data_IF_367736067552
#
_entry.id   IF_367736067552
#
_cell.length_a   1.000
_cell.length_b   1.000
_cell.length_c   1.000
_cell.angle_alpha   90.00
_cell.angle_beta   90.00
_cell.angle_gamma   90.00
#
_symmetry.space_group_name_H-M   'P 1'
#
loop_
_entity.id
_entity.type
_entity.pdbx_description
1 polymer ?
#
# COMPACT_ATOMS: atom_id res chain seq x y z
N UNK A 1 -18.54 2.62 15.55
CA UNK A 1 -17.29 1.69 15.75
C UNK A 1 -16.50 1.23 14.45
N UNK A 2 -16.00 2.86 14.37
CA UNK A 2 -14.80 2.82 12.91
C UNK A 2 -13.54 1.70 12.52
N UNK A 3 -14.05 0.16 12.44
CA UNK A 3 -13.26 -0.72 11.98
C UNK A 3 -11.94 -0.18 11.41
N UNK A 4 -11.28 0.49 11.78
CA UNK A 4 -9.92 0.76 11.07
C UNK A 4 -9.34 -0.48 10.66
N UNK A 5 -10.10 -0.60 9.13
CA UNK A 5 -9.11 -1.45 8.69
C UNK A 5 -7.57 -1.45 8.11
N UNK A 6 -6.88 -1.14 9.28
CA UNK A 6 -5.24 -1.30 9.11
C UNK A 6 -4.56 -2.01 8.71
N UNK A 7 -4.76 -2.38 7.65
CA UNK A 7 -3.73 -3.57 6.69
C UNK A 7 -2.31 -3.31 7.71
N UNK A 8 -1.92 -4.07 8.52
CA UNK A 8 -1.24 -4.16 9.20
C UNK A 8 0.24 -4.82 8.23
N UNK A 9 1.25 -3.88 8.21
CA UNK A 9 2.31 -4.42 7.09
C UNK A 9 3.22 -5.55 8.27
N UNK A 10 2.99 -6.96 7.42
CA UNK A 10 3.47 -8.05 8.35
C UNK A 10 4.88 -8.21 8.18
N UNK A 11 5.61 -8.91 8.64
CA UNK A 11 7.27 -9.43 8.48
C UNK A 11 7.06 -9.81 7.18
N UNK A 12 6.57 -10.95 6.74
CA UNK A 12 6.58 -11.37 5.73
C UNK A 12 6.31 -10.55 4.10
N UNK A 13 5.40 -9.60 4.20
CA UNK A 13 5.23 -8.04 3.45
C UNK A 13 6.87 -7.61 3.00
N UNK A 14 7.33 -7.38 4.36
CA UNK A 14 8.04 -6.90 4.11
C UNK A 14 9.94 -7.20 3.75
N UNK A 15 10.10 -8.57 4.22
CA UNK A 15 10.54 -9.77 3.37
C UNK A 15 10.46 -9.74 1.86
N UNK A 16 9.37 -9.80 1.39
CA UNK A 16 8.97 -10.12 0.12
C UNK A 16 8.83 -8.84 -0.66
N UNK A 17 8.97 -7.49 -0.22
CA UNK A 17 9.47 -6.33 -0.78
C UNK A 17 10.58 -6.06 -1.24
N UNK A 18 11.40 -6.67 0.45
CA UNK A 18 12.78 -5.83 0.36
C UNK A 18 13.45 -6.96 -0.65
N UNK A 19 13.13 -8.16 -0.89
CA UNK A 19 13.87 -9.02 -2.02
C UNK A 19 13.11 -8.08 -3.97
N UNK A 20 12.04 -8.24 -4.07
CA UNK A 20 11.73 -7.29 -4.77
C UNK A 20 12.42 -6.36 -5.26
N UNK A 21 12.43 -5.15 -4.33
CA UNK A 21 13.09 -3.59 -4.18
C UNK A 21 14.88 -4.23 -4.95
N UNK A 22 15.49 -4.89 -4.37
CA UNK A 22 16.56 -5.48 -4.93
C UNK A 22 16.70 -6.25 -5.69
N UNK A 23 15.68 -7.11 -6.18
CA UNK A 23 16.17 -7.53 -7.59
C UNK A 23 15.85 -6.61 -8.75
N UNK A 24 14.83 -5.42 -8.64
CA UNK A 24 13.76 -4.65 -9.83
C UNK A 24 14.77 -2.90 -9.85
N UNK A 25 14.48 -2.86 -8.39
CA UNK A 25 15.03 -1.14 -8.52
C UNK A 25 16.16 -1.23 -7.66
N UNK A 26 16.42 -1.30 -6.33
CA UNK A 26 18.03 -1.20 -5.95
C UNK A 26 18.75 -2.16 -4.93
N UNK A 27 19.55 -3.03 -5.61
CA UNK A 27 20.14 -4.13 -5.20
C UNK A 27 20.54 -4.03 -3.18
N UNK A 28 20.68 -2.36 -2.57
CA UNK A 28 21.34 -2.16 -2.14
C UNK A 28 19.81 -1.33 -1.02
N UNK A 29 18.74 -2.05 -1.37
CA UNK A 29 17.37 -1.72 -0.71
C UNK A 29 17.66 -2.11 0.89
N UNK A 30 17.18 -1.43 1.44
CA UNK A 30 16.99 -1.57 3.33
C UNK A 30 15.55 -1.82 3.21
N UNK A 31 15.40 -2.46 4.63
CA UNK A 31 14.18 -2.78 5.28
C UNK A 31 13.19 -2.00 5.44
N UNK A 32 13.78 -0.17 5.64
CA UNK A 32 12.95 0.66 5.67
C UNK A 32 12.73 1.09 4.17
N UNK A 33 13.13 1.04 2.91
CA UNK A 33 12.65 1.60 2.05
C UNK A 33 11.99 0.67 1.60
N UNK A 34 11.51 -0.94 1.86
CA UNK A 34 10.37 -1.91 1.87
C UNK A 34 9.16 -1.34 2.86
N UNK A 35 9.31 -0.99 3.70
CA UNK A 35 8.35 -0.25 4.43
C UNK A 35 7.78 1.28 3.63
N UNK A 36 8.25 2.06 3.60
CA UNK A 36 7.93 3.30 3.35
C UNK A 36 7.42 2.61 1.10
N UNK A 37 8.13 1.70 0.86
CA UNK A 37 7.34 1.23 -0.36
C UNK A 37 5.48 0.82 -0.25
N UNK A 38 5.65 0.19 0.93
CA UNK A 38 4.50 -0.56 1.13
C UNK A 38 3.51 0.41 1.49
N UNK A 39 3.88 0.96 2.62
CA UNK A 39 3.51 2.27 2.45
C UNK A 39 2.54 3.01 1.81
N UNK A 40 3.64 3.69 0.85
CA UNK A 40 3.24 3.81 -0.24
C UNK A 40 2.03 3.66 -1.34
N UNK A 41 2.45 2.72 -1.44
CA UNK A 41 1.06 1.39 -2.04
C UNK A 41 0.14 0.79 -1.31
N UNK A 42 0.50 1.04 -0.16
CA UNK A 42 -1.45 0.66 0.40
C UNK A 42 -1.73 2.22 0.40
N UNK A 43 -1.18 3.63 0.29
CA UNK A 43 -2.31 4.63 -0.03
C UNK A 43 -2.61 4.68 -1.01
N UNK A 44 -1.70 4.35 -1.80
CA UNK A 44 -2.72 4.32 -3.55
C UNK A 44 -3.40 3.23 -3.37
N UNK A 45 -3.67 2.13 -2.75
CA UNK A 45 -4.73 1.27 -3.08
C UNK A 45 -5.87 1.71 -2.25
N UNK A 46 -5.76 2.49 -0.70
CA UNK A 46 -6.50 3.18 -0.54
C UNK A 46 -7.37 4.14 -1.35
N UNK A 47 -6.42 5.50 -1.86
CA UNK A 47 -6.58 6.48 -2.67
C UNK A 47 -7.74 5.63 -3.78
N UNK A 48 -6.94 5.05 -4.46
CA UNK A 48 -7.94 4.07 -5.21
C UNK A 48 -9.08 3.57 -5.25
N UNK A 49 -9.42 2.97 -3.85
CA UNK A 49 -10.64 2.07 -3.28
C UNK A 49 -11.83 3.84 -2.96
N UNK A 50 -10.64 4.79 -2.37
CA UNK A 50 -11.50 6.00 -2.17
C UNK A 50 -12.15 6.62 -3.61
N UNK A 51 -11.08 6.80 -4.66
CA UNK A 51 -12.12 7.54 -6.10
C UNK A 51 -12.48 6.60 -6.43
N UNK A 52 -13.03 5.35 -6.17
CA UNK A 52 -13.76 4.16 -7.33
C UNK A 52 -15.28 5.09 -6.34
N UNK A 53 -15.40 4.51 -5.17
CA UNK A 53 -16.12 4.91 -4.02
C UNK A 53 -16.55 5.94 -4.21
N UNK A 54 -16.47 7.59 -4.32
CA UNK A 54 -16.40 8.69 -4.85
C UNK A 54 -17.12 8.69 -5.74
N UNK A 55 -16.91 7.65 -6.98
CA UNK A 55 -17.22 7.82 -8.40
C UNK A 55 -18.63 6.91 -8.29
N UNK A 56 -19.33 6.41 -7.26
CA UNK A 56 -20.90 5.68 -7.49
C UNK A 56 -21.16 6.46 -6.75
N UNK A 57 -21.35 7.38 -5.65
CA UNK A 57 -22.23 8.27 -4.87
C UNK A 57 -22.92 9.66 -5.33
N UNK A 58 -22.59 9.48 -7.11
CA UNK A 58 -22.50 11.44 -7.82
C UNK A 58 -23.42 11.21 -8.71
N UNK A 59 -24.49 10.38 -8.91
CA UNK A 59 -25.69 10.31 -9.45
C UNK A 59 -26.65 10.01 -8.55
N UNK A 60 -27.87 10.62 -8.23
CA UNK A 60 -29.49 11.01 -8.52
C UNK A 60 -30.00 12.32 -7.97
N UNK A 61 -29.64 12.98 -8.05
CA UNK A 61 -31.10 14.30 -8.61
C UNK A 61 -32.24 13.40 -8.45
#
# INVERSE_FOLDING_TARGET
>A
MTNSTGYTISEQDIATTLQYLKETTNPEATREDAIVYLEEHKSLAHRLAHEIVEVEQGETD
#
